data_IF_946243729595
#
_entry.id   IF_946243729595
#
_cell.length_a   1.000
_cell.length_b   1.000
_cell.length_c   1.000
_cell.angle_alpha   90.00
_cell.angle_beta   90.00
_cell.angle_gamma   90.00
#
_symmetry.space_group_name_H-M   'P 1'
#
loop_
_entity.id
_entity.type
_entity.pdbx_description
1 polymer ?
#
# COMPACT_ATOMS: atom_id res chain seq x y z
N UNK A 1 63.13 -34.92 -16.46
CA UNK A 1 62.19 -32.96 -16.54
C UNK A 1 61.30 -33.01 -15.23
N UNK A 2 62.33 -32.03 -14.31
CA UNK A 2 62.95 -31.17 -14.12
C UNK A 2 61.30 -30.24 -14.72
N UNK A 3 60.64 -29.58 -14.15
CA UNK A 3 60.50 -28.53 -12.58
C UNK A 3 59.31 -27.45 -12.71
N UNK A 4 58.92 -26.73 -11.53
CA UNK A 4 60.36 -26.19 -10.58
C UNK A 4 58.67 -25.90 -9.16
N UNK A 5 58.98 -26.05 -8.13
CA UNK A 5 58.26 -25.79 -6.83
C UNK A 5 59.18 -23.78 -6.45
N UNK A 6 57.97 -23.16 -6.35
CA UNK A 6 57.67 -21.91 -5.78
C UNK A 6 57.37 -21.79 -4.40
N UNK A 7 58.41 -22.58 -3.36
CA UNK A 7 57.74 -21.61 -2.12
C UNK A 7 58.38 -20.45 -1.93
N UNK A 8 57.54 -19.60 -1.46
CA UNK A 8 57.99 -18.27 -1.50
C UNK A 8 58.44 -18.06 0.11
N UNK A 9 60.15 -17.96 0.25
CA UNK A 9 60.78 -18.25 1.37
C UNK A 9 60.75 -17.20 1.93
N UNK A 10 59.97 -17.41 3.39
CA UNK A 10 59.80 -16.46 4.71
C UNK A 10 61.84 -16.16 4.88
N UNK A 11 62.13 -15.01 4.61
CA UNK A 11 63.36 -14.81 4.54
C UNK A 11 63.40 -14.17 5.73
N UNK A 12 64.06 -14.98 7.03
CA UNK A 12 64.40 -14.31 8.27
C UNK A 12 65.90 -13.77 8.31
N UNK A 13 65.56 -12.49 8.27
CA UNK A 13 67.06 -11.92 7.71
C UNK A 13 67.33 -11.69 9.59
N UNK A 14 68.79 -12.40 9.06
CA UNK A 14 69.81 -12.48 10.39
C UNK A 14 70.07 -10.95 11.09
N UNK A 15 69.31 -11.26 12.39
CA UNK A 15 70.09 -9.97 13.13
C UNK A 15 71.38 -10.36 13.57
N UNK A 16 72.12 -9.30 12.95
CA UNK A 16 73.88 -9.75 13.33
C UNK A 16 73.89 -9.23 14.29
N UNK A 17 74.02 -10.01 15.46
CA UNK A 17 74.43 -8.93 16.76
C UNK A 17 75.35 -8.97 17.02
N UNK A 18 76.20 -7.28 16.49
CA UNK A 18 77.61 -6.85 16.78
C UNK A 18 77.43 -6.58 18.30
N UNK A 19 78.51 -6.72 18.66
CA UNK A 19 79.02 -6.88 19.85
C UNK A 19 79.12 -4.98 20.07
N UNK A 20 78.29 -4.83 21.49
CA UNK A 20 78.18 -3.15 21.60
C UNK A 20 77.20 -3.18 23.19
N UNK A 21 77.82 -3.39 24.38
CA UNK A 21 77.63 -3.59 25.96
C UNK A 21 77.76 -1.75 25.67
N UNK A 22 75.94 -0.96 26.30
CA UNK A 22 76.30 0.02 27.03
C UNK A 22 74.48 -0.26 26.82
N UNK A 23 74.17 -0.13 28.42
CA UNK A 23 72.90 0.50 28.88
C UNK A 23 71.77 -0.40 28.65
N UNK A 24 71.59 -0.51 29.65
CA UNK A 24 70.07 -1.15 30.54
C UNK A 24 68.88 0.11 30.42
N UNK A 25 69.18 1.13 30.40
CA UNK A 25 68.02 2.34 29.88
C UNK A 25 67.50 1.60 28.49
N UNK A 26 68.10 1.15 27.52
CA UNK A 26 67.74 1.43 26.19
C UNK A 26 66.89 -0.06 25.61
N UNK A 27 66.74 -1.18 26.49
CA UNK A 27 65.86 -2.29 26.16
C UNK A 27 64.27 -1.90 26.82
N UNK A 28 64.75 -1.04 27.80
CA UNK A 28 62.91 -0.53 28.94
C UNK A 28 62.21 0.00 27.78
N UNK A 29 63.17 0.88 26.86
CA UNK A 29 62.79 1.95 25.88
C UNK A 29 62.19 1.51 25.04
N UNK A 30 63.21 0.56 24.33
CA UNK A 30 62.73 -0.32 23.50
C UNK A 30 61.35 -1.25 23.78
N UNK A 31 61.28 -1.81 24.61
CA UNK A 31 60.16 -2.92 24.94
C UNK A 31 58.95 -2.09 25.21
N UNK A 32 59.06 -0.45 25.56
CA UNK A 32 57.79 0.33 25.58
C UNK A 32 57.41 0.56 24.27
N UNK A 33 58.49 0.62 23.60
CA UNK A 33 57.90 1.30 22.04
C UNK A 33 57.59 0.11 21.41
N UNK A 34 57.67 -0.79 21.49
CA UNK A 34 57.06 -2.70 20.88
C UNK A 34 55.73 -2.55 21.28
N UNK A 35 55.51 -1.83 22.58
CA UNK A 35 53.84 -1.94 23.63
C UNK A 35 53.22 -0.98 23.13
N UNK A 36 53.85 0.36 22.87
CA UNK A 36 53.25 1.02 22.46
C UNK A 36 52.52 1.37 20.46
N UNK A 37 53.50 0.47 19.77
CA UNK A 37 53.11 0.36 18.13
C UNK A 37 52.19 -1.08 18.40
N UNK A 38 52.26 -1.83 19.31
CA UNK A 38 51.33 -2.77 19.33
C UNK A 38 50.08 -2.92 19.89
N UNK A 39 49.99 -1.63 21.06
CA UNK A 39 48.29 -0.87 21.23
C UNK A 39 47.97 0.01 20.08
N UNK A 40 48.73 1.01 19.60
CA UNK A 40 48.65 1.02 18.11
C UNK A 40 48.01 0.18 16.82
N UNK A 41 48.38 -0.63 16.65
CA UNK A 41 48.16 -1.80 15.99
C UNK A 41 46.74 -2.39 16.09
N UNK A 42 46.35 -2.42 17.81
CA UNK A 42 45.08 -3.42 18.16
C UNK A 42 44.21 -1.98 17.90
N UNK A 43 44.47 -0.88 17.80
CA UNK A 43 43.71 0.63 17.75
C UNK A 43 43.76 0.39 16.78
N UNK A 44 44.07 0.42 15.92
CA UNK A 44 43.92 0.64 14.09
C UNK A 44 42.94 -0.54 14.15
N UNK A 45 43.45 -2.17 14.27
CA UNK A 45 42.92 -2.61 13.58
C UNK A 45 41.17 -2.59 14.47
N UNK A 46 40.89 -2.12 15.55
CA UNK A 46 39.65 -2.83 16.31
C UNK A 46 38.77 -1.30 15.36
N UNK A 47 39.57 -0.13 15.51
CA UNK A 47 38.65 1.09 14.60
C UNK A 47 38.38 0.34 13.58
N UNK A 48 39.12 0.26 12.70
CA UNK A 48 39.03 -0.51 11.00
C UNK A 48 37.67 -1.12 11.35
N UNK A 49 37.60 -2.58 12.41
CA UNK A 49 36.50 -3.19 12.34
C UNK A 49 34.90 -2.29 12.64
N UNK A 50 35.00 -1.37 14.01
CA UNK A 50 34.10 -0.68 14.45
C UNK A 50 33.40 -0.06 13.12
N UNK A 51 34.62 0.84 12.45
CA UNK A 51 33.66 1.38 11.32
C UNK A 51 33.88 0.68 9.83
N UNK A 52 34.43 -0.78 9.81
CA UNK A 52 33.38 -1.52 9.07
C UNK A 52 31.55 -1.84 8.94
N UNK A 53 31.61 -1.94 10.76
CA UNK A 53 30.75 -2.54 10.96
C UNK A 53 29.18 -1.18 11.05
N UNK A 54 30.03 -0.08 11.35
CA UNK A 54 29.07 1.14 11.38
C UNK A 54 28.96 1.41 9.72
N UNK A 55 30.04 1.39 9.14
CA UNK A 55 29.68 2.07 7.77
C UNK A 55 30.10 1.03 6.61
N UNK A 56 29.73 0.23 5.36
CA UNK A 56 30.21 -0.76 5.14
C UNK A 56 30.60 -0.17 3.68
N UNK A 57 29.69 0.75 3.36
CA UNK A 57 29.91 1.47 1.86
C UNK A 57 31.37 2.69 1.91
N UNK A 58 31.78 2.39 2.49
CA UNK A 58 33.44 2.95 2.04
C UNK A 58 34.02 2.25 1.55
N UNK A 59 34.41 1.04 1.51
CA UNK A 59 35.50 0.27 1.26
C UNK A 59 35.07 -0.84 -0.11
N UNK A 60 35.49 0.39 -0.81
CA UNK A 60 35.48 -0.19 -2.66
C UNK A 60 36.92 -0.31 -3.08
N UNK A 61 37.47 -1.81 -3.06
CA UNK A 61 38.40 -2.47 -3.36
C UNK A 61 37.97 -3.97 -3.66
N UNK A 62 38.85 -4.52 -5.02
CA UNK A 62 38.29 -5.75 -5.24
C UNK A 62 38.58 -6.86 -4.87
N UNK A 63 37.06 -7.49 -5.39
CA UNK A 63 36.92 -8.50 -4.48
C UNK A 63 37.30 -9.41 -3.27
N UNK A 64 36.74 -9.62 -2.77
CA UNK A 64 36.15 -10.53 -1.87
C UNK A 64 34.98 -11.12 -1.54
N UNK A 65 34.00 -11.85 -2.16
CA UNK A 65 32.76 -12.06 -1.66
C UNK A 65 32.13 -12.06 -0.54
N UNK A 66 31.36 -10.49 -0.14
CA UNK A 66 30.60 -10.01 0.87
C UNK A 66 29.22 -10.97 0.04
N UNK A 67 29.16 -11.74 0.48
CA UNK A 67 27.55 -12.47 0.67
C UNK A 67 26.46 -11.10 0.75
N UNK A 68 25.80 -10.75 0.44
CA UNK A 68 24.97 -9.64 0.76
C UNK A 68 24.40 -9.87 1.87
N UNK A 69 25.18 -9.20 3.05
CA UNK A 69 24.73 -9.26 4.60
C UNK A 69 23.94 -8.22 4.41
N UNK A 70 22.55 -8.42 4.20
CA UNK A 70 21.46 -7.30 3.80
C UNK A 70 21.11 -7.55 5.68
N UNK A 71 21.52 -6.15 5.95
CA UNK A 71 21.21 -5.16 7.09
C UNK A 71 20.11 -5.42 7.76
N UNK A 72 19.96 -5.58 9.00
CA UNK A 72 18.69 -6.56 9.62
C UNK A 72 17.16 -5.79 9.42
N UNK A 73 17.75 -4.34 8.89
CA UNK A 73 16.85 -3.10 8.37
C UNK A 73 16.19 -3.73 6.90
N UNK A 74 17.35 -3.94 6.49
CA UNK A 74 16.94 -4.47 4.95
C UNK A 74 16.02 -5.81 4.76
N UNK A 75 16.39 -6.89 5.97
CA UNK A 75 15.52 -7.80 5.82
C UNK A 75 14.10 -7.30 6.45
N UNK A 76 14.13 -6.46 7.21
CA UNK A 76 12.51 -6.10 7.49
C UNK A 76 11.97 -5.14 6.86
N UNK A 77 12.38 -4.50 6.00
CA UNK A 77 11.68 -3.24 5.23
C UNK A 77 10.84 -4.04 4.50
N UNK A 78 10.92 -5.22 3.77
CA UNK A 78 10.16 -5.68 2.87
C UNK A 78 9.05 -6.67 3.95
N UNK A 79 9.19 -6.93 4.57
CA UNK A 79 8.09 -7.84 5.22
C UNK A 79 7.23 -6.67 6.20
N UNK A 80 7.86 -5.84 6.63
CA UNK A 80 7.27 -4.40 7.18
C UNK A 80 6.28 -3.61 6.50
N UNK A 81 6.47 -3.76 5.21
CA UNK A 81 5.80 -2.60 4.19
C UNK A 81 4.23 -4.18 3.68
N UNK A 82 4.77 -5.32 3.77
CA UNK A 82 4.00 -6.08 2.98
C UNK A 82 2.81 -6.19 4.54
N UNK A 83 3.02 -6.04 5.85
CA UNK A 83 2.20 -5.72 6.98
C UNK A 83 1.48 -4.40 6.90
N UNK A 84 1.99 -3.91 6.68
CA UNK A 84 1.88 -2.37 6.53
C UNK A 84 0.22 -1.94 5.25
N UNK A 85 0.59 -2.79 4.59
CA UNK A 85 -0.56 -2.87 3.13
C UNK A 85 -1.56 -3.73 3.85
N UNK A 86 -1.27 -5.10 4.24
CA UNK A 86 -2.04 -5.97 4.62
C UNK A 86 -2.70 -5.57 5.78
N UNK A 87 -2.17 -4.83 6.66
CA UNK A 87 -3.67 -3.92 7.83
C UNK A 87 -4.19 -2.75 7.14
N UNK A 88 -3.59 -2.48 6.18
CA UNK A 88 -4.66 -0.93 5.40
C UNK A 88 -6.15 -1.48 4.38
N UNK A 89 -5.47 -2.71 3.97
CA UNK A 89 -6.59 -3.23 3.35
C UNK A 89 -7.25 -4.17 4.07
N UNK A 90 -6.99 -4.75 5.47
CA UNK A 90 -7.86 -4.84 6.44
C UNK A 90 -8.90 -4.17 7.12
N UNK A 91 -7.89 -2.94 7.41
CA UNK A 91 -8.97 -1.72 7.67
C UNK A 91 -9.67 -0.69 6.87
N UNK A 92 -9.66 -1.35 5.31
CA UNK A 92 -10.58 -1.03 4.16
C UNK A 92 -11.28 -2.05 3.90
N UNK A 93 -10.94 -3.32 4.77
CA UNK A 93 -11.72 -4.23 4.23
C UNK A 93 -13.24 -4.13 4.49
N UNK A 94 -14.24 -3.96 4.15
CA UNK A 94 -15.40 -3.47 4.45
C UNK A 94 -16.37 -5.19 4.59
N UNK A 95 -15.77 -5.85 5.08
CA UNK A 95 -16.44 -7.16 5.71
C UNK A 95 -17.55 -7.46 4.77
N UNK A 96 -16.87 -7.44 3.42
CA UNK A 96 -18.01 -7.91 2.49
C UNK A 96 -18.05 -9.62 1.83
N UNK A 97 -18.84 -9.98 2.22
CA UNK A 97 -19.46 -10.98 1.59
C UNK A 97 -19.87 -9.97 -0.23
N UNK A 98 -19.02 -10.93 -1.45
CA UNK A 98 -19.35 -10.05 -2.60
C UNK A 98 -20.23 -9.19 -3.07
N UNK A 99 -20.74 -8.99 -2.50
CA UNK A 99 -21.79 -7.68 -3.05
C UNK A 99 -21.72 -6.83 -4.01
N UNK A 100 -20.02 -6.03 -3.57
CA UNK A 100 -19.14 -5.44 -4.41
C UNK A 100 -19.03 -5.74 -6.15
N UNK A 101 -18.88 -7.06 -6.43
CA UNK A 101 -18.27 -7.98 -7.33
C UNK A 101 -20.08 -8.21 -7.78
N UNK A 102 -20.96 -8.03 -7.45
CA UNK A 102 -22.37 -8.39 -8.00
C UNK A 102 -22.49 -7.91 -9.24
N UNK A 103 -22.93 -8.26 -10.60
CA UNK A 103 -23.52 -7.63 -11.68
C UNK A 103 -24.94 -6.92 -11.36
N UNK A 104 -25.22 -5.83 -12.14
CA UNK A 104 -26.02 -4.57 -11.67
C UNK A 104 -27.75 -5.90 -11.74
N UNK A 105 -27.81 -6.82 -12.44
CA UNK A 105 -28.91 -7.70 -12.46
C UNK A 105 -29.38 -8.26 -10.73
N UNK A 106 -28.45 -8.68 -10.24
CA UNK A 106 -28.06 -9.14 -9.05
C UNK A 106 -28.73 -8.41 -8.10
N UNK A 107 -27.93 -7.21 -7.90
CA UNK A 107 -27.79 -6.01 -7.22
C UNK A 107 -29.50 -5.56 -6.85
N UNK A 108 -30.59 -5.70 -8.46
CA UNK A 108 -31.55 -5.23 -8.19
C UNK A 108 -32.69 -6.62 -7.28
N UNK A 109 -32.10 -7.96 -7.39
CA UNK A 109 -33.00 -8.27 -6.58
C UNK A 109 -32.50 -8.41 -5.28
N UNK A 110 -31.27 -8.07 -4.61
CA UNK A 110 -30.83 -7.96 -3.39
C UNK A 110 -31.59 -6.48 -2.82
N UNK A 111 -32.31 -5.70 -3.88
CA UNK A 111 -32.67 -4.61 -3.78
C UNK A 111 -34.25 -4.79 -3.38
N UNK A 112 -35.04 -5.75 -3.53
CA UNK A 112 -36.31 -6.62 -3.20
C UNK A 112 -35.90 -7.72 -1.77
N UNK A 113 -34.53 -7.36 -1.33
CA UNK A 113 -34.81 -8.71 -0.37
C UNK A 113 -35.28 -8.09 0.90
N UNK A 114 -35.98 -9.09 1.73
CA UNK A 114 -36.21 -8.99 3.26
C UNK A 114 -35.80 -8.28 4.19
N UNK A 115 -34.48 -8.95 4.29
CA UNK A 115 -33.47 -8.11 4.78
C UNK A 115 -33.33 -6.89 4.61
N UNK A 116 -33.47 -5.54 5.34
CA UNK A 116 -33.11 -4.12 5.14
C UNK A 116 -31.42 -3.76 5.12
N UNK A 117 -30.83 -4.60 5.90
CA UNK A 117 -29.52 -4.35 6.01
C UNK A 117 -28.58 -4.41 4.79
N UNK A 118 -29.21 -5.65 3.83
CA UNK A 118 -28.89 -6.03 2.42
C UNK A 118 -29.16 -5.16 1.78
N UNK A 119 -30.46 -4.72 1.75
CA UNK A 119 -31.41 -3.38 1.01
C UNK A 119 -30.04 -2.83 0.64
N UNK A 120 -30.13 -1.95 2.01
CA UNK A 120 -28.89 -1.03 2.29
C UNK A 120 -27.50 -1.22 1.93
N UNK A 121 -27.23 -2.14 1.88
CA UNK A 121 -25.66 -2.44 1.39
C UNK A 121 -25.83 -2.32 -0.37
N UNK A 122 -27.06 -2.97 -0.93
CA UNK A 122 -27.13 -3.12 -2.00
C UNK A 122 -27.57 -2.05 -2.91
N UNK A 123 -27.93 -0.95 -1.99
CA UNK A 123 -28.43 0.71 -2.65
C UNK A 123 -27.44 1.50 -2.44
N UNK A 124 -26.37 1.58 -1.62
CA UNK A 124 -25.31 2.16 -1.65
C UNK A 124 -24.46 1.52 -2.54
N UNK A 125 -24.32 0.44 -3.04
CA UNK A 125 -23.51 -0.32 -4.10
C UNK A 125 -23.87 0.48 -5.72
N UNK A 126 -25.11 0.76 -5.77
CA UNK A 126 -25.94 1.24 -6.73
C UNK A 126 -25.57 2.59 -7.08
N UNK A 127 -25.84 3.14 -5.71
CA UNK A 127 -25.34 4.64 -5.98
C UNK A 127 -23.60 5.07 -6.16
N UNK A 128 -22.77 4.27 -5.58
CA UNK A 128 -21.37 3.71 -6.18
C UNK A 128 -21.63 4.03 -7.66
N UNK A 129 -21.77 2.87 -8.14
CA UNK A 129 -21.89 2.63 -9.55
C UNK A 129 -22.54 3.84 -10.41
N UNK A 130 -23.68 4.45 -9.94
CA UNK A 130 -24.21 5.29 -10.49
C UNK A 130 -22.88 6.64 -10.99
N UNK A 131 -22.73 6.67 -10.18
CA UNK A 131 -21.63 7.78 -10.14
C UNK A 131 -20.30 7.52 -11.02
N UNK A 132 -20.23 5.90 -11.36
CA UNK A 132 -19.11 5.82 -11.96
C UNK A 132 -19.29 5.26 -13.82
N UNK A 133 -20.54 4.85 -13.12
CA UNK A 133 -21.11 3.92 -15.01
C UNK A 133 -22.51 4.43 -15.35
N UNK A 134 -22.42 4.91 -16.38
CA UNK A 134 -23.54 5.32 -16.91
C UNK A 134 -23.93 4.04 -17.84
N UNK A 135 -23.65 3.04 -18.02
CA UNK A 135 -24.60 1.91 -18.38
C UNK A 135 -26.10 1.36 -17.44
N UNK A 136 -25.59 1.96 -16.28
CA UNK A 136 -27.05 1.64 -15.37
C UNK A 136 -27.97 2.50 -15.63
N UNK A 137 -28.41 3.46 -16.80
CA UNK A 137 -29.66 4.30 -17.21
C UNK A 137 -30.48 2.94 -18.62
N UNK A 138 -29.39 1.57 -18.81
CA UNK A 138 -30.20 0.80 -19.62
C UNK A 138 -30.54 -0.34 -18.86
N UNK A 139 -30.98 -0.01 -17.49
CA UNK A 139 -31.75 -1.17 -16.77
C UNK A 139 -32.87 -0.83 -15.91
N UNK A 140 -33.94 -0.79 -16.18
CA UNK A 140 -35.58 0.09 -15.88
C UNK A 140 -35.65 -0.82 -15.17
N UNK A 141 -35.24 -2.14 -14.62
CA UNK A 141 -35.70 -2.83 -13.10
C UNK A 141 -35.23 -2.27 -12.25
N UNK A 142 -33.49 -1.97 -12.38
CA UNK A 142 -33.27 -0.86 -11.11
C UNK A 142 -33.97 -0.19 -10.86
N UNK A 143 -34.29 0.84 -12.09
CA UNK A 143 -35.04 2.63 -11.49
C UNK A 143 -36.61 2.01 -10.65
N UNK A 144 -37.70 1.13 -10.78
CA UNK A 144 -37.99 0.46 -10.49
C UNK A 144 -37.99 0.14 -9.10
N UNK A 145 -36.65 -0.84 -8.62
CA UNK A 145 -36.70 -0.83 -7.37
C UNK A 145 -35.93 0.16 -6.53
N UNK A 146 -35.29 1.11 -6.91
CA UNK A 146 -34.85 2.23 -6.32
C UNK A 146 -36.05 3.11 -5.72
N UNK A 147 -37.36 3.49 -6.81
CA UNK A 147 -38.00 3.86 -6.61
C UNK A 147 -38.96 3.29 -5.30
N UNK A 148 -39.11 2.17 -5.48
CA UNK A 148 -39.70 1.71 -4.52
C UNK A 148 -39.13 1.32 -3.12
N UNK A 149 -37.86 1.47 -2.92
CA UNK A 149 -36.67 1.83 -1.69
C UNK A 149 -36.76 3.45 -1.49
N UNK A 150 -37.49 4.19 -2.36
CA UNK A 150 -37.46 5.32 -1.42
C UNK A 150 -38.44 5.45 -0.51
N UNK A 151 -39.57 4.89 -0.64
CA UNK A 151 -40.34 4.29 -0.14
C UNK A 151 -40.44 3.81 1.45
N UNK A 152 -39.24 3.11 1.58
CA UNK A 152 -38.89 2.71 2.86
C UNK A 152 -38.95 3.38 3.97
N UNK A 153 -39.24 3.48 5.51
CA UNK A 153 -39.15 4.38 6.50
C UNK A 153 -37.14 4.88 6.15
N UNK A 154 -36.50 4.17 6.21
CA UNK A 154 -34.83 4.41 6.57
C UNK A 154 -34.43 5.92 5.54
N UNK A 155 -33.68 6.26 6.49
CA UNK A 155 -33.36 7.61 6.15
C UNK A 155 -32.55 7.56 5.28
N UNK A 156 -31.36 6.46 5.57
CA UNK A 156 -29.66 6.45 4.99
C UNK A 156 -30.03 5.49 3.38
N UNK A 157 -31.10 4.46 3.66
CA UNK A 157 -31.52 3.97 2.14
C UNK A 157 -32.18 4.65 1.24
N UNK A 158 -32.96 5.27 1.61
CA UNK A 158 -33.75 6.78 0.82
C UNK A 158 -32.83 7.81 0.71
N UNK A 159 -31.82 8.12 1.04
CA UNK A 159 -30.91 9.41 0.84
C UNK A 159 -30.07 8.38 -0.74
N UNK A 160 -29.68 7.22 -0.38
CA UNK A 160 -28.88 6.85 -1.39
C UNK A 160 -29.26 6.32 -2.55
N UNK A 161 -30.87 5.67 -2.55
CA UNK A 161 -31.83 5.35 -3.54
C UNK A 161 -31.85 7.27 -4.19
N UNK A 162 -32.45 7.95 -3.57
CA UNK A 162 -32.53 9.60 -4.08
C UNK A 162 -31.27 9.88 -4.69
N UNK A 163 -30.32 9.98 -4.56
CA UNK A 163 -28.52 10.50 -4.40
C UNK A 163 -28.51 9.10 -5.87
N UNK A 164 -28.38 8.23 -5.97
CA UNK A 164 -29.01 7.57 -7.33
C UNK A 164 -29.43 7.96 -8.47
N UNK A 165 -30.61 7.88 -8.21
CA UNK A 165 -31.31 8.57 -8.77
C UNK A 165 -31.16 9.79 -9.57
N UNK A 166 -30.97 11.07 -8.74
CA UNK A 166 -29.89 12.15 -8.93
C UNK A 166 -28.71 12.14 -10.15
N UNK A 167 -27.33 11.22 -9.86
CA UNK A 167 -26.91 10.57 -10.50
C UNK A 167 -27.48 10.25 -12.49
N UNK A 168 -28.56 9.48 -11.90
CA UNK A 168 -29.16 8.80 -13.31
C UNK A 168 -29.86 9.96 -14.18
N UNK A 169 -30.27 11.19 -13.22
CA UNK A 169 -31.27 12.17 -14.16
C UNK A 169 -30.39 12.86 -14.50
N UNK A 170 -28.83 13.08 -14.45
CA UNK A 170 -28.17 13.84 -15.29
C UNK A 170 -28.45 13.78 -17.14
N UNK A 171 -28.56 11.93 -17.56
CA UNK A 171 -28.99 11.61 -18.10
C UNK A 171 -30.09 11.80 -19.03
N UNK A 172 -30.03 11.86 -20.80
CA UNK A 172 -31.21 12.17 -21.27
C UNK A 172 -31.91 10.79 -20.97
N UNK A 173 -31.38 10.09 -21.15
CA UNK A 173 -32.37 8.53 -21.34
C UNK A 173 -32.92 7.96 -20.37
N UNK A 174 -32.31 8.61 -19.12
CA UNK A 174 -32.65 8.59 -17.14
C UNK A 174 -33.35 9.47 -16.94
N UNK A 175 -33.62 10.50 -17.94
CA UNK A 175 -34.59 11.28 -17.25
C UNK A 175 -35.83 10.96 -18.32
N UNK A 176 -35.60 10.20 -19.52
CA UNK A 176 -37.12 9.54 -19.90
C UNK A 176 -37.85 8.76 -19.29
N UNK A 177 -36.62 7.68 -18.77
CA UNK A 177 -37.53 6.36 -18.25
C UNK A 177 -37.74 6.81 -17.03
N UNK A 178 -37.16 7.60 -15.93
CA UNK A 178 -37.46 8.10 -14.54
C UNK A 178 -39.23 9.06 -15.04
N UNK A 179 -39.21 9.54 -15.93
CA UNK A 179 -40.64 10.32 -16.53
C UNK A 179 -41.85 9.63 -16.77
N UNK A 180 -40.97 8.32 -17.68
CA UNK A 180 -42.15 7.58 -17.86
C UNK A 180 -42.73 6.77 -16.49
N UNK A 181 -41.81 6.63 -15.97
CA UNK A 181 -42.35 5.41 -14.46
C UNK A 181 -43.07 6.53 -13.55
N UNK A 182 -42.92 7.73 -13.20
CA UNK A 182 -43.91 9.25 -12.93
C UNK A 182 -45.05 9.14 -13.11
N UNK A 183 -45.13 9.07 -14.66
CA UNK A 183 -46.29 9.17 -15.48
C UNK A 183 -47.26 7.97 -15.53
N UNK A 184 -46.85 6.85 -15.27
CA UNK A 184 -47.45 5.48 -14.77
C UNK A 184 -48.12 5.54 -13.60
N UNK A 185 -48.37 6.51 -12.77
CA UNK A 185 -49.08 6.74 -11.39
C UNK A 185 -48.55 5.77 -10.49
N UNK A 186 -47.47 5.37 -10.59
CA UNK A 186 -47.05 4.63 -9.06
C UNK A 186 -45.81 5.03 -7.90
N UNK A 187 -45.96 6.53 -7.97
CA UNK A 187 -45.15 7.65 -7.33
C UNK A 187 -45.82 8.46 -6.24
N UNK A 188 -45.46 8.49 -5.19
CA UNK A 188 -46.33 9.45 -4.79
C UNK A 188 -45.47 10.84 -4.48
N UNK A 189 -46.33 12.33 -4.67
CA UNK A 189 -45.96 13.83 -5.10
C UNK A 189 -44.93 14.03 -3.87
N UNK A 190 -44.83 13.91 -2.81
CA UNK A 190 -43.82 14.15 -1.87
C UNK A 190 -42.04 13.63 -2.87
N UNK A 191 -41.82 12.25 -3.03
CA UNK A 191 -40.76 12.22 -3.58
C UNK A 191 -40.70 13.18 -5.16
N UNK A 192 -41.21 13.76 -5.46
CA UNK A 192 -41.42 14.77 -6.41
C UNK A 192 -40.30 15.70 -6.63
N UNK A 193 -40.54 16.51 -4.91
CA UNK A 193 -40.30 18.02 -4.56
C UNK A 193 -38.64 17.73 -3.95
N UNK A 194 -38.22 16.45 -3.47
CA UNK A 194 -36.91 16.52 -3.30
C UNK A 194 -35.98 16.23 -4.82
N UNK A 195 -36.13 15.40 -5.59
CA UNK A 195 -35.50 15.44 -7.00
C UNK A 195 -35.39 16.91 -7.95
N UNK A 196 -36.78 17.53 -8.00
CA UNK A 196 -37.25 18.49 -8.34
C UNK A 196 -36.28 19.53 -7.93
N UNK A 197 -35.53 19.54 -6.61
CA UNK A 197 -34.60 20.57 -5.92
C UNK A 197 -33.19 20.50 -6.13
N UNK A 198 -32.74 19.60 -6.84
CA UNK A 198 -31.46 19.22 -7.29
C UNK A 198 -31.08 19.64 -8.80
N UNK A 199 -32.26 19.34 -9.52
CA UNK A 199 -32.24 19.43 -10.84
C UNK A 199 -32.55 20.81 -12.12
N UNK A 200 -31.84 21.58 -12.25
CA UNK A 200 -31.85 22.51 -12.72
C UNK A 200 -32.72 22.52 -14.14
N UNK A 201 -32.98 21.21 -14.56
CA UNK A 201 -33.05 20.54 -15.72
C UNK A 201 -35.13 20.64 -16.25
N UNK A 202 -35.56 21.05 -15.00
CA UNK A 202 -36.90 21.22 -15.16
C UNK A 202 -37.36 22.50 -15.27
N UNK A 203 -36.53 23.40 -15.69
CA UNK A 203 -36.86 24.69 -15.90
C UNK A 203 -37.19 24.84 -17.71
N UNK A 204 -36.50 24.17 -18.30
CA UNK A 204 -36.41 23.93 -20.22
C UNK A 204 -37.19 23.33 -21.11
N UNK A 205 -38.45 22.30 -19.84
CA UNK A 205 -39.20 21.64 -20.71
C UNK A 205 -40.73 21.70 -20.93
N UNK A 206 -40.95 23.45 -20.03
CA UNK A 206 -42.60 24.08 -20.22
C UNK A 206 -42.51 25.12 -20.67
N UNK A 207 -42.12 24.64 -22.43
CA UNK A 207 -42.71 25.19 -23.65
C UNK A 207 -43.49 24.73 -24.85
#
# INVERSE_FOLDING_TARGET
MRGDVLVAANQMQSMNMGSGINNGSDFINDLYRAYQDAEMMYTASRSSRIRAAMFPETEAGPSSSITSRSTIVEQMAVPTRLLKTAVVDLLSFEGTSDISALPVPDLIDLISDRDEAVVARAVQRVYLISKEDRSIVSYPALIDALIKVCKSDNINVKRDAIGALSHISEYPQGRMQIFRFWWSGRVDPNAVLSIRCSCSICSNYSS
#
